data_IF_357404633396
#
_entry.id   IF_357404633396
#
_cell.length_a   1.000
_cell.length_b   1.000
_cell.length_c   1.000
_cell.angle_alpha   90.00
_cell.angle_beta   90.00
_cell.angle_gamma   90.00
#
_symmetry.space_group_name_H-M   'P 1'
#
loop_
_entity.id
_entity.type
_entity.pdbx_description
1 polymer ?
#
# COMPACT_ATOMS: atom_id res chain seq x y z
N UNK A 1 -11.41 -19.52 -13.30
CA UNK A 1 -10.70 -18.24 -13.41
C UNK A 1 -9.67 -17.62 -12.13
N UNK A 2 -8.52 -18.03 -12.18
CA UNK A 2 -8.33 -17.70 -10.33
C UNK A 2 -7.25 -16.60 -10.11
N UNK A 3 -7.68 -16.07 -9.33
CA UNK A 3 -7.44 -15.27 -8.40
C UNK A 3 -6.29 -15.30 -7.83
N UNK A 4 -5.18 -14.11 -8.60
CA UNK A 4 -3.70 -14.15 -8.19
C UNK A 4 -2.98 -13.91 -7.15
N UNK A 5 -1.91 -14.37 -6.93
CA UNK A 5 -1.29 -14.66 -5.58
C UNK A 5 -1.10 -13.14 -4.53
N UNK A 6 -0.89 -12.33 -6.19
CA UNK A 6 -0.48 -10.86 -6.20
C UNK A 6 -1.83 -9.91 -5.13
N UNK A 7 -3.10 -10.72 -6.20
CA UNK A 7 -4.06 -9.89 -5.53
C UNK A 7 -4.36 -10.22 -4.08
N UNK A 8 -4.28 -11.33 -3.84
CA UNK A 8 -4.14 -11.84 -2.34
C UNK A 8 -3.23 -11.19 -1.06
N UNK A 9 -2.09 -10.68 -1.45
CA UNK A 9 -1.56 -9.68 -0.62
C UNK A 9 -1.74 -8.26 -0.13
N UNK A 10 -2.73 -7.99 -1.32
CA UNK A 10 -3.40 -6.70 -1.17
C UNK A 10 -5.10 -7.09 -0.13
N UNK A 11 -5.11 -8.61 -0.05
CA UNK A 11 -6.47 -9.28 0.60
C UNK A 11 -6.29 -9.15 1.99
N UNK A 12 -5.26 -8.94 2.46
CA UNK A 12 -4.76 -9.33 3.90
C UNK A 12 -5.92 -7.87 4.53
N UNK A 13 -7.23 -8.45 5.08
CA UNK A 13 -8.38 -7.96 5.49
C UNK A 13 -9.33 -6.27 5.46
N UNK A 14 -8.49 -5.65 3.95
CA UNK A 14 -9.17 -4.94 3.57
C UNK A 14 -9.26 -5.16 1.80
N UNK A 15 -10.73 -5.15 1.60
CA UNK A 15 -10.53 -5.20 -0.16
C UNK A 15 -10.98 -4.17 -0.38
N UNK A 16 -9.77 -3.28 -0.86
CA UNK A 16 -9.80 -1.82 -1.91
C UNK A 16 -11.08 -1.91 -2.87
N UNK A 17 -11.90 -0.67 -2.64
CA UNK A 17 -12.95 -0.60 -3.75
C UNK A 17 -12.08 -0.95 -5.27
N UNK A 18 -11.07 -0.40 -5.49
CA UNK A 18 -10.48 -0.60 -6.55
C UNK A 18 -10.04 -1.79 -7.48
N UNK A 19 -9.50 -2.48 -6.08
CA UNK A 19 -9.11 -4.25 -6.24
C UNK A 19 -10.40 -5.34 -6.40
N UNK A 20 -11.45 -4.88 -6.37
CA UNK A 20 -12.76 -5.63 -5.68
C UNK A 20 -13.38 -5.79 -7.04
N UNK A 21 -13.30 -7.29 -7.14
CA UNK A 21 -14.13 -7.90 -8.53
C UNK A 21 -16.12 -6.89 -8.11
N UNK A 22 -16.08 -6.60 -9.78
CA UNK A 22 -17.40 -5.85 -10.02
C UNK A 22 -18.63 -6.89 -9.29
N UNK A 23 -19.51 -6.83 -8.33
CA UNK A 23 -20.66 -7.67 -7.47
C UNK A 23 -21.67 -6.67 -6.93
N UNK A 24 -22.23 -6.95 -6.11
CA UNK A 24 -23.44 -6.83 -5.00
C UNK A 24 -22.23 -5.80 -4.07
N UNK A 25 -21.51 -6.18 -3.63
CA UNK A 25 -20.79 -5.76 -2.63
C UNK A 25 -19.73 -4.17 -2.90
N UNK A 26 -19.06 -4.23 -4.26
CA UNK A 26 -18.61 -3.26 -4.80
C UNK A 26 -19.54 -2.19 -5.38
N UNK A 27 -20.86 -2.89 -5.98
CA UNK A 27 -21.85 -1.59 -6.54
C UNK A 27 -21.96 -0.87 -5.00
N UNK A 28 -22.32 -1.71 -3.65
CA UNK A 28 -23.01 -1.28 -2.43
C UNK A 28 -21.78 -0.06 -1.63
N UNK A 29 -20.80 -0.76 -1.57
CA UNK A 29 -19.46 0.04 -1.30
C UNK A 29 -19.37 1.59 -2.27
N UNK A 30 -19.33 1.08 -3.64
CA UNK A 30 -19.62 2.92 -4.30
C UNK A 30 -20.91 3.47 -4.09
N UNK A 31 -21.74 2.88 -3.92
CA UNK A 31 -22.87 3.78 -3.78
C UNK A 31 -22.86 4.44 -2.60
N UNK A 32 -22.70 3.99 -1.15
CA UNK A 32 -22.50 4.54 0.12
C UNK A 32 -20.96 5.40 -0.26
N UNK A 33 -20.20 5.47 -1.08
CA UNK A 33 -18.98 6.33 -1.32
C UNK A 33 -20.04 7.36 -1.91
N UNK A 34 -20.56 7.42 -2.97
CA UNK A 34 -20.72 8.65 -3.84
C UNK A 34 -22.32 9.35 -2.67
N UNK A 35 -22.97 8.43 -2.20
CA UNK A 35 -23.99 9.17 -1.26
C UNK A 35 -23.61 9.97 -0.14
N UNK A 36 -22.47 9.53 0.88
CA UNK A 36 -22.04 9.72 2.41
C UNK A 36 -20.52 10.91 2.01
N UNK A 37 -19.56 10.47 1.05
CA UNK A 37 -18.66 11.34 0.61
C UNK A 37 -18.14 12.15 -0.55
N UNK A 38 -19.25 11.79 -1.40
CA UNK A 38 -19.21 12.46 -3.03
C UNK A 38 -20.24 13.05 -2.93
N UNK A 39 -21.38 13.29 -2.10
CA UNK A 39 -22.44 13.74 -2.63
C UNK A 39 -21.81 15.22 -3.03
N UNK A 40 -23.32 16.01 -3.76
CA UNK A 40 -22.85 17.43 -4.01
C UNK A 40 -22.65 18.29 -2.43
N UNK A 41 -23.71 18.13 -1.60
CA UNK A 41 -23.19 18.93 -0.24
C UNK A 41 -22.12 18.77 0.42
N UNK A 42 -21.61 17.43 0.43
CA UNK A 42 -20.35 17.27 0.79
C UNK A 42 -19.10 18.04 0.18
N UNK A 43 -19.44 17.89 -1.35
CA UNK A 43 -18.22 18.16 -1.96
C UNK A 43 -18.38 20.05 -1.90
N UNK A 44 -19.46 20.72 -1.76
CA UNK A 44 -19.68 22.11 -1.74
C UNK A 44 -19.05 22.28 0.17
N UNK A 45 -19.37 21.56 1.32
CA UNK A 45 -18.30 22.21 2.33
C UNK A 45 -17.06 21.45 2.26
N UNK A 46 -16.57 21.36 1.07
CA UNK A 46 -15.08 21.34 1.15
C UNK A 46 -14.43 22.91 0.18
N UNK A 47 -15.79 23.33 -0.48
CA UNK A 47 -15.40 24.85 -1.34
C UNK A 47 -14.44 25.71 -0.69
N UNK A 48 -14.27 25.94 1.02
CA UNK A 48 -13.55 26.77 1.73
C UNK A 48 -12.06 26.43 1.71
N UNK A 49 -11.77 25.10 1.72
CA UNK A 49 -10.63 24.61 1.96
C UNK A 49 -9.81 24.49 0.75
N UNK A 50 -10.74 24.11 -0.34
CA UNK A 50 -10.09 24.32 -1.98
C UNK A 50 -9.49 25.84 -2.02
N UNK A 51 -10.52 26.51 -2.03
CA UNK A 51 -10.19 27.91 -2.29
C UNK A 51 -8.89 28.40 -1.22
N UNK A 52 -8.88 28.21 -0.07
CA UNK A 52 -7.57 28.04 0.89
C UNK A 52 -5.99 27.69 -0.09
N UNK A 53 -6.21 26.47 -0.38
CA UNK A 53 -4.84 25.46 -0.98
C UNK A 53 -4.90 26.44 -2.16
N UNK A 54 -5.76 26.68 -2.99
CA UNK A 54 -5.43 27.36 -4.41
C UNK A 54 -5.07 28.65 -4.20
N UNK A 55 -5.23 29.64 -3.18
CA UNK A 55 -4.98 31.16 -3.07
C UNK A 55 -3.80 31.41 -2.90
N UNK A 56 -3.15 30.12 -1.91
CA UNK A 56 -1.96 29.80 -1.67
C UNK A 56 -0.91 29.60 -2.46
N UNK A 57 -1.41 29.00 -3.73
CA UNK A 57 -0.83 28.30 -5.13
C UNK A 57 -0.94 29.61 -5.85
N UNK A 58 -1.63 30.42 -6.26
CA UNK A 58 -1.80 31.53 -6.88
C UNK A 58 -0.95 32.57 -6.07
N UNK A 59 -0.66 32.58 -4.82
CA UNK A 59 0.41 33.64 -4.43
C UNK A 59 2.33 33.15 -4.40
N UNK A 60 1.88 32.04 -4.05
CA UNK A 60 3.22 31.54 -4.74
C UNK A 60 3.92 31.93 -5.76
N UNK A 61 2.92 31.46 -7.79
CA UNK A 61 3.14 31.50 -8.30
C UNK A 61 3.51 33.38 -8.95
N UNK A 62 2.52 33.97 -8.31
CA UNK A 62 2.69 35.67 -8.42
C UNK A 62 4.10 35.73 -7.79
N UNK A 63 4.58 35.61 -6.40
CA UNK A 63 6.02 35.50 -5.97
C UNK A 63 6.79 35.02 -6.72
N UNK A 64 7.04 33.96 -7.37
CA UNK A 64 7.79 33.49 -8.58
C UNK A 64 7.99 34.55 -10.01
N UNK A 65 6.87 34.68 -10.26
CA UNK A 65 7.02 35.61 -11.39
C UNK A 65 7.79 36.85 -10.97
N UNK A 66 7.04 37.83 -9.73
CA UNK A 66 8.13 38.84 -9.46
C UNK A 66 9.18 38.46 -9.26
N UNK A 67 10.09 37.17 -8.76
CA UNK A 67 11.40 36.89 -8.66
C UNK A 67 11.92 36.67 -10.31
N UNK A 68 11.06 36.50 -11.32
CA UNK A 68 11.18 36.50 -12.40
C UNK A 68 12.12 34.49 -12.86
N UNK A 69 11.63 33.86 -11.97
CA UNK A 69 11.94 32.79 -11.28
C UNK A 69 10.99 31.56 -12.36
N UNK A 70 12.10 30.48 -12.82
CA UNK A 70 11.43 29.37 -13.68
C UNK A 70 10.87 28.44 -12.85
N UNK A 71 9.42 28.46 -13.38
CA UNK A 71 8.61 27.23 -12.34
C UNK A 71 8.67 26.05 -13.15
N UNK A 72 8.79 24.90 -12.68
CA UNK A 72 7.99 23.96 -13.09
C UNK A 72 6.56 23.67 -12.62
N UNK A 73 5.21 24.09 -13.57
CA UNK A 73 4.19 24.12 -13.23
C UNK A 73 3.42 23.07 -13.12
N UNK A 74 4.45 21.76 -13.63
CA UNK A 74 3.74 20.01 -13.56
C UNK A 74 4.01 19.66 -12.12
N UNK A 75 4.95 20.07 -11.31
CA UNK A 75 5.37 20.28 -10.14
C UNK A 75 4.54 20.71 -8.80
N UNK A 76 4.43 21.92 -9.42
CA UNK A 76 3.58 23.03 -8.38
C UNK A 76 1.75 22.24 -8.46
N UNK A 77 1.71 21.89 -9.52
CA UNK A 77 0.08 21.12 -9.45
C UNK A 77 -0.18 19.88 -8.91
N UNK A 78 1.02 18.96 -9.25
CA UNK A 78 1.48 17.89 -8.48
C UNK A 78 1.10 18.01 -6.59
N UNK A 79 1.93 19.60 -6.18
CA UNK A 79 2.04 19.72 -4.71
C UNK A 79 0.95 20.00 -4.20
N UNK A 80 -0.28 21.28 -4.90
CA UNK A 80 -1.45 21.52 -5.21
C UNK A 80 -2.60 20.26 -4.67
N UNK A 81 -2.51 19.00 -5.78
CA UNK A 81 -3.30 18.09 -5.60
C UNK A 81 -3.34 17.57 -4.50
N UNK A 82 -1.72 17.10 -3.89
CA UNK A 82 -1.17 16.81 -2.55
C UNK A 82 -1.87 17.04 -1.38
N UNK A 83 -2.01 18.55 -1.82
CA UNK A 83 -2.12 19.08 -0.35
C UNK A 83 -3.55 19.38 -0.45
N UNK A 84 -4.22 19.33 -1.14
CA UNK A 84 -6.15 19.23 -1.34
C UNK A 84 -6.15 18.00 -0.78
N UNK A 85 -5.98 16.94 -1.24
CA UNK A 85 -6.17 15.65 -1.40
C UNK A 85 -5.83 15.18 0.64
N UNK A 86 -4.91 15.87 0.78
CA UNK A 86 -4.59 15.60 2.44
C UNK A 86 -5.76 16.22 3.04
N UNK A 87 -5.75 17.36 2.80
CA UNK A 87 -6.65 18.54 3.42
C UNK A 87 -8.06 17.94 3.45
N UNK A 88 -8.71 17.39 2.70
CA UNK A 88 -10.11 16.43 2.28
C UNK A 88 -9.75 14.98 2.92
N UNK A 89 -8.95 14.82 3.35
CA UNK A 89 -8.82 13.00 3.78
C UNK A 89 -8.71 13.23 5.77
N UNK A 90 -7.53 14.42 5.75
CA UNK A 90 -7.52 14.53 7.61
C UNK A 90 -7.73 15.23 8.28
N UNK A 91 -8.36 16.39 6.89
CA UNK A 91 -8.78 17.59 7.54
C UNK A 91 -7.70 18.88 8.03
N UNK A 92 -7.26 20.12 8.98
CA UNK A 92 -6.18 20.97 9.06
C UNK A 92 -4.94 20.17 8.70
N UNK A 93 -4.13 21.39 7.59
CA UNK A 93 -2.80 20.44 7.83
C UNK A 93 -1.67 20.21 8.81
N UNK A 94 -2.26 21.04 9.88
CA UNK A 94 -0.78 20.56 10.81
C UNK A 94 -0.93 19.30 11.58
N UNK A 95 -1.94 18.61 11.18
CA UNK A 95 -2.01 17.27 12.11
C UNK A 95 -1.02 16.07 10.92
N UNK A 96 -0.92 16.21 9.69
CA UNK A 96 -0.12 15.66 9.04
C UNK A 96 1.28 15.91 8.16
N UNK A 97 1.73 16.63 8.35
CA UNK A 97 3.42 16.94 8.15
C UNK A 97 4.52 15.82 7.99
N UNK A 98 4.07 14.81 8.72
CA UNK A 98 5.01 13.51 8.74
C UNK A 98 4.07 12.62 7.57
N UNK A 99 2.96 12.73 7.13
CA UNK A 99 2.12 11.72 6.32
C UNK A 99 2.73 12.32 4.61
N UNK A 100 3.76 11.47 3.83
CA UNK A 100 4.14 11.30 2.88
C UNK A 100 3.46 11.19 1.56
N UNK A 101 2.06 11.40 1.00
CA UNK A 101 1.33 11.01 0.02
C UNK A 101 2.25 10.51 -0.95
N UNK A 102 3.52 11.44 -1.46
CA UNK A 102 4.04 10.77 -2.60
C UNK A 102 4.89 9.91 -2.72
N UNK A 103 5.39 9.38 -1.60
CA UNK A 103 6.34 8.13 -1.41
C UNK A 103 4.98 7.05 -0.77
N UNK A 104 3.88 7.17 -0.43
CA UNK A 104 2.82 5.74 -0.39
C UNK A 104 2.52 5.42 -1.68
N UNK A 105 2.25 6.73 -2.72
CA UNK A 105 1.21 6.50 -3.91
C UNK A 105 2.66 6.12 -5.01
N UNK A 106 3.99 6.23 -4.74
CA UNK A 106 5.14 5.37 -5.50
C UNK A 106 5.38 4.10 -4.64
N UNK A 107 5.43 4.12 -3.58
CA UNK A 107 5.63 2.76 -3.07
C UNK A 107 4.29 1.54 -3.96
N UNK A 108 3.23 1.99 -3.66
CA UNK A 108 2.37 1.46 -4.01
C UNK A 108 1.79 1.37 -5.77
N UNK A 109 2.69 2.05 -6.45
CA UNK A 109 2.81 1.96 -8.25
C UNK A 109 3.84 1.13 -8.40
N UNK A 110 4.97 1.40 -7.70
CA UNK A 110 5.46 0.35 -7.81
C UNK A 110 5.41 -1.14 -7.43
N UNK A 111 4.36 -1.42 -6.70
CA UNK A 111 3.82 -2.73 -6.04
C UNK A 111 2.61 -3.09 -7.44
N UNK A 112 1.95 -2.23 -7.29
CA UNK A 112 0.47 -2.80 -8.28
C UNK A 112 1.33 -2.70 -9.51
N UNK A 113 2.61 -1.95 -10.06
CA UNK A 113 3.17 -2.27 -11.41
C UNK A 113 4.16 -3.55 -11.60
N UNK A 114 4.58 -3.76 -10.60
CA UNK A 114 5.51 -5.22 -10.21
C UNK A 114 5.15 -6.26 -11.18
N UNK A 115 5.68 -6.49 -12.27
CA UNK A 115 5.03 -7.77 -13.14
C UNK A 115 5.48 -9.03 -12.45
N UNK A 116 4.41 -9.57 -11.82
CA UNK A 116 4.11 -10.57 -11.50
C UNK A 116 3.77 -11.78 -12.55
N UNK A 117 4.78 -12.64 -12.67
CA UNK A 117 5.12 -13.73 -13.79
C UNK A 117 3.57 -15.03 -13.56
N UNK A 118 3.61 -14.70 -12.25
CA UNK A 118 2.42 -16.13 -12.15
C UNK A 118 1.08 -15.50 -12.64
N UNK A 119 1.04 -14.28 -12.82
CA UNK A 119 -0.14 -13.84 -13.31
C UNK A 119 -0.72 -14.15 -14.52
N UNK A 120 0.25 -14.11 -15.60
CA UNK A 120 0.57 -14.30 -17.10
C UNK A 120 0.63 -16.14 -17.42
N UNK A 121 1.75 -16.67 -16.40
CA UNK A 121 1.83 -18.00 -16.62
C UNK A 121 1.48 -18.79 -15.32
N UNK A 122 0.42 -19.39 -15.30
CA UNK A 122 0.34 -19.45 -13.75
C UNK A 122 1.06 -21.24 -13.17
N UNK A 123 1.25 -21.44 -13.77
CA UNK A 123 3.04 -22.36 -13.81
C UNK A 123 3.90 -21.93 -12.85
N UNK A 124 4.48 -21.01 -13.00
CA UNK A 124 5.57 -20.39 -12.82
C UNK A 124 5.45 -19.50 -11.32
N UNK A 125 4.00 -19.73 -11.09
CA UNK A 125 3.91 -19.34 -9.49
C UNK A 125 4.32 -19.93 -8.90
N UNK A 126 4.49 -21.56 -8.73
CA UNK A 126 5.33 -22.67 -8.20
C UNK A 126 6.82 -22.21 -7.85
N UNK A 127 7.24 -21.66 -8.84
CA UNK A 127 9.20 -21.45 -8.86
C UNK A 127 9.45 -19.99 -7.82
N UNK A 128 8.21 -19.22 -7.83
CA UNK A 128 8.60 -17.82 -6.60
C UNK A 128 9.67 -16.79 -7.14
N UNK A 129 9.80 -16.31 -8.56
CA UNK A 129 10.87 -16.19 -9.24
C UNK A 129 10.92 -14.33 -8.75
N UNK A 130 9.84 -14.10 -7.83
CA UNK A 130 10.10 -12.53 -7.40
C UNK A 130 10.56 -12.81 -5.99
N UNK A 131 11.33 -14.32 -4.83
CA UNK A 131 11.37 -14.18 -3.89
C UNK A 131 10.74 -13.72 -2.81
N UNK A 132 9.03 -13.86 -2.96
CA UNK A 132 8.40 -13.94 -1.61
C UNK A 132 8.06 -14.74 -0.72
N UNK A 133 8.74 -15.48 -0.86
CA UNK A 133 8.66 -17.01 0.34
C UNK A 133 9.79 -17.60 0.64
N UNK A 134 11.25 -17.12 0.56
CA UNK A 134 12.11 -17.37 1.07
C UNK A 134 12.06 -17.74 2.73
N UNK A 135 11.22 -16.96 3.55
CA UNK A 135 11.04 -17.02 4.59
C UNK A 135 10.36 -18.45 5.46
N UNK A 136 9.84 -18.94 4.41
CA UNK A 136 8.39 -20.19 4.91
C UNK A 136 9.42 -21.54 4.81
N UNK A 137 10.40 -21.36 4.11
CA UNK A 137 10.93 -22.67 3.63
C UNK A 137 12.71 -22.59 4.31
N UNK A 138 12.87 -21.59 4.73
CA UNK A 138 14.26 -21.69 5.89
C UNK A 138 13.62 -21.75 7.35
N UNK A 139 12.68 -21.49 7.91
CA UNK A 139 12.03 -22.08 9.36
C UNK A 139 11.67 -23.60 8.92
N UNK A 140 11.54 -23.90 8.03
CA UNK A 140 11.45 -25.84 7.53
C UNK A 140 12.38 -26.02 8.12
N UNK A 141 13.76 -25.47 7.21
CA UNK A 141 14.93 -26.09 7.41
C UNK A 141 15.19 -26.09 8.77
N UNK A 142 15.16 -24.91 9.44
CA UNK A 142 15.52 -24.36 10.65
C UNK A 142 15.39 -25.91 11.29
N UNK A 143 13.99 -25.42 11.73
CA UNK A 143 12.96 -26.44 12.78
C UNK A 143 13.46 -27.89 12.46
N UNK A 144 13.55 -28.25 10.71
CA UNK A 144 14.20 -29.84 11.10
C UNK A 144 15.74 -29.89 11.35
N UNK A 145 16.58 -28.79 11.23
CA UNK A 145 17.81 -29.21 11.94
C UNK A 145 17.77 -28.80 13.44
N UNK A 146 17.02 -28.42 14.05
CA UNK A 146 16.88 -28.15 15.55
C UNK A 146 16.25 -29.55 15.85
N UNK A 147 14.86 -30.32 15.36
CA UNK A 147 14.43 -31.31 15.92
C UNK A 147 15.28 -32.33 16.04
N UNK A 148 15.81 -32.33 14.40
CA UNK A 148 16.84 -34.10 14.45
C UNK A 148 17.82 -33.66 14.96
N UNK A 149 18.93 -32.53 15.52
CA UNK A 149 19.79 -32.39 16.72
C UNK A 149 19.19 -32.84 17.92
N UNK A 150 18.52 -32.56 18.35
CA UNK A 150 17.30 -32.52 19.60
C UNK A 150 17.21 -34.20 19.52
N UNK A 151 16.95 -34.95 18.31
CA UNK A 151 16.60 -36.31 18.46
C UNK A 151 17.44 -37.14 18.55
N UNK A 152 18.90 -36.08 18.01
CA UNK A 152 20.22 -37.08 17.71
C UNK A 152 20.60 -36.77 19.41
N UNK A 153 20.63 -35.82 20.32
CA UNK A 153 21.57 -35.31 21.44
C UNK A 153 20.40 -36.16 22.55
N UNK A 154 19.25 -36.61 22.38
CA UNK A 154 17.87 -37.35 23.21
C UNK A 154 18.46 -38.55 23.10
N UNK A 155 18.86 -39.29 22.03
CA UNK A 155 19.43 -40.79 21.79
C UNK A 155 20.82 -41.13 22.19
N UNK A 156 21.48 -40.15 22.04
CA UNK A 156 22.66 -40.50 22.99
C UNK A 156 23.03 -40.12 24.20
N UNK A 157 22.28 -38.61 24.76
CA UNK A 157 21.73 -39.03 26.27
C UNK A 157 21.62 -40.09 27.19
N UNK A 158 20.82 -41.50 26.54
CA UNK A 158 20.09 -42.03 26.75
C UNK A 158 21.38 -43.57 26.86
N UNK A 159 22.67 -43.31 26.48
CA UNK A 159 23.31 -44.44 27.00
C UNK A 159 24.17 -44.37 27.81
N UNK A 160 24.54 -43.54 28.78
CA UNK A 160 25.31 -43.37 30.61
C UNK A 160 24.65 -43.90 31.47
N UNK A 161 22.97 -44.23 31.58
CA UNK A 161 22.51 -44.65 32.99
C UNK A 161 22.08 -46.26 32.66
N UNK A 162 22.93 -47.05 31.94
CA UNK A 162 22.82 -48.95 32.23
C UNK A 162 23.92 -49.34 33.09
N UNK A 163 24.70 -48.79 33.65
CA UNK A 163 25.54 -49.49 34.39
C UNK A 163 25.94 -49.33 35.89
N UNK A 164 25.04 -49.61 36.95
CA UNK A 164 25.34 -49.40 38.07
C UNK A 164 24.74 -50.04 38.74
#
# INVERSE_FOLDING_TARGET
>A
MGSSLEFRILDSGFKGIAFTEHGPYWRNVRKFCNQQLFNASKIESFAPSRKEVLTHFIESLKEATVAKEVVNISKKVGDLIEKMTLKMIFGPLKKYEEFNLKELIEEFTNLAGAFNLADFVPFLGAFDLQKMKDEEEWWHKVVLVVVVWWLWASKRGGMVEEKS
#
